data_IF_097538442426
#
_entry.id   IF_097538442426
#
_cell.length_a   1.000
_cell.length_b   1.000
_cell.length_c   1.000
_cell.angle_alpha   90.00
_cell.angle_beta   90.00
_cell.angle_gamma   90.00
#
_symmetry.space_group_name_H-M   'P 1'
#
loop_
_entity.id
_entity.type
_entity.pdbx_description
1 polymer ?
#
# COMPACT_ATOMS: atom_id res chain seq x y z
N UNK A 1 -0.05 13.98 -3.39
CA UNK A 1 -0.48 12.67 -3.18
C UNK A 1 0.13 11.30 -4.14
N UNK A 2 0.71 10.30 -3.38
CA UNK A 2 1.63 9.52 -3.65
C UNK A 2 1.19 9.00 -5.40
N UNK A 3 2.12 8.16 -6.29
CA UNK A 3 1.70 6.96 -7.36
C UNK A 3 1.64 5.95 -7.20
N UNK A 4 1.68 5.40 -5.75
CA UNK A 4 1.27 3.80 -5.41
C UNK A 4 1.55 3.92 -4.32
N UNK A 5 0.73 2.93 -3.65
CA UNK A 5 0.16 2.54 -2.22
C UNK A 5 1.31 1.33 -1.68
N UNK A 6 2.49 0.98 -2.59
CA UNK A 6 3.31 -0.12 -2.45
C UNK A 6 4.16 0.47 -3.07
N UNK A 7 5.89 -0.46 -2.58
CA UNK A 7 6.95 -0.55 -3.57
C UNK A 7 7.49 -2.03 -3.37
N UNK A 8 8.07 -2.35 -4.58
CA UNK A 8 8.15 -3.87 -5.05
C UNK A 8 9.88 -3.65 -4.95
N UNK A 9 10.49 -5.07 -4.13
CA UNK A 9 12.09 -4.77 -4.73
C UNK A 9 12.30 -6.30 -4.12
N UNK A 10 13.95 -6.34 -4.60
CA UNK A 10 14.65 -7.60 -4.41
C UNK A 10 15.19 -7.62 -3.00
N UNK A 11 15.16 -8.93 -2.54
CA UNK A 11 15.83 -9.43 -1.52
C UNK A 11 16.87 -10.36 -1.57
N UNK A 12 18.26 -10.00 -1.83
CA UNK A 12 19.18 -11.09 -2.29
C UNK A 12 19.77 -11.49 -0.48
N UNK A 13 19.24 -13.43 -0.08
CA UNK A 13 19.52 -13.84 0.75
C UNK A 13 20.73 -14.36 0.53
N UNK A 14 21.70 -14.16 1.75
CA UNK A 14 23.65 -14.51 1.49
C UNK A 14 23.66 -16.40 1.15
N UNK A 15 22.56 -17.03 1.78
CA UNK A 15 22.69 -18.49 1.42
C UNK A 15 21.98 -18.96 0.29
N UNK A 16 21.43 -18.20 -0.54
CA UNK A 16 20.31 -18.69 -1.75
C UNK A 16 20.65 -18.18 -3.05
N UNK A 17 20.74 -18.86 -3.65
CA UNK A 17 21.12 -17.70 -5.13
C UNK A 17 19.70 -17.33 -5.99
N UNK A 18 18.55 -18.01 -5.76
CA UNK A 18 18.08 -17.02 -5.64
C UNK A 18 17.41 -16.03 -5.26
N UNK A 19 16.90 -14.44 -5.32
CA UNK A 19 16.54 -13.82 -4.66
C UNK A 19 15.02 -13.82 -4.51
N UNK A 20 14.82 -13.34 -3.30
CA UNK A 20 13.34 -12.97 -2.51
C UNK A 20 12.82 -11.97 -3.20
N UNK A 21 11.47 -11.28 -3.18
CA UNK A 21 10.63 -10.54 -3.63
C UNK A 21 10.63 -9.79 -2.09
N UNK A 22 10.34 -8.78 -1.96
CA UNK A 22 9.92 -7.53 -0.90
C UNK A 22 8.63 -7.01 -1.47
N UNK A 23 7.63 -6.83 -1.53
CA UNK A 23 6.42 -6.04 -1.51
C UNK A 23 6.25 -5.51 0.18
N UNK A 24 6.65 -4.08 0.14
CA UNK A 24 5.76 -3.05 1.07
C UNK A 24 4.85 -2.52 0.70
N UNK A 25 3.62 -2.81 1.51
CA UNK A 25 2.94 -2.11 1.25
C UNK A 25 2.44 -0.99 2.03
N UNK A 26 1.69 0.38 2.28
CA UNK A 26 1.78 1.40 3.43
C UNK A 26 0.50 2.14 2.76
N UNK A 27 -0.62 1.97 4.13
CA UNK A 27 -1.83 2.74 3.83
C UNK A 27 -1.44 4.18 3.20
N UNK A 28 -2.05 4.86 2.25
CA UNK A 28 -1.46 6.31 1.55
C UNK A 28 -2.54 6.76 0.55
N UNK A 29 -2.66 7.82 0.89
CA UNK A 29 -3.30 8.67 0.11
C UNK A 29 -2.83 8.52 -1.62
N UNK A 30 -3.73 7.94 -2.62
CA UNK A 30 -3.54 7.77 -4.00
C UNK A 30 -4.54 8.14 -5.04
N UNK A 31 -4.13 8.28 -5.96
CA UNK A 31 -5.29 9.22 -7.11
C UNK A 31 -6.33 7.86 -6.99
N UNK A 32 -7.48 8.47 -7.39
CA UNK A 32 -8.74 6.95 -7.42
C UNK A 32 -8.84 6.30 -6.33
N UNK A 33 -8.64 7.11 -5.31
CA UNK A 33 -9.57 6.84 -3.45
C UNK A 33 -11.36 7.31 -4.16
N UNK A 34 -12.00 6.72 -3.49
CA UNK A 34 -13.27 7.01 -3.25
C UNK A 34 -13.60 8.84 -2.94
N UNK A 35 -14.60 9.26 -2.93
CA UNK A 35 -14.52 10.60 -2.30
C UNK A 35 -14.47 10.59 -0.37
N UNK A 36 -15.69 9.23 -0.12
CA UNK A 36 -15.71 9.24 1.10
C UNK A 36 -13.87 9.28 2.13
N UNK A 37 -12.83 8.54 1.31
CA UNK A 37 -11.42 9.10 1.83
C UNK A 37 -10.71 10.10 1.57
N UNK A 38 -11.39 11.14 0.83
CA UNK A 38 -10.95 12.51 0.52
C UNK A 38 -11.64 13.18 1.51
N UNK A 39 -12.78 12.79 1.66
CA UNK A 39 -14.13 13.47 3.37
C UNK A 39 -13.54 13.58 4.26
N UNK A 40 -12.83 12.21 4.72
CA UNK A 40 -12.23 11.39 6.01
C UNK A 40 -11.28 12.22 6.17
N UNK A 41 -9.77 12.58 5.33
CA UNK A 41 -8.87 12.93 5.41
C UNK A 41 -9.61 14.84 5.67
N UNK A 42 -9.93 15.38 5.34
CA UNK A 42 -10.43 16.69 4.91
C UNK A 42 -11.20 17.24 6.50
N UNK A 43 -11.18 16.35 6.73
CA UNK A 43 -11.95 16.51 8.87
C UNK A 43 -10.59 15.81 9.41
N UNK A 44 -9.95 14.91 9.44
CA UNK A 44 -8.78 14.09 10.46
C UNK A 44 -7.61 14.64 9.11
N UNK A 45 -6.83 15.15 9.93
CA UNK A 45 -5.43 15.63 8.81
C UNK A 45 -4.67 14.48 8.56
N UNK A 46 -4.77 14.00 9.97
CA UNK A 46 -3.38 12.49 9.90
C UNK A 46 -4.07 11.55 9.26
N UNK A 47 -4.70 11.38 9.10
CA UNK A 47 -5.44 10.51 7.99
C UNK A 47 -4.53 10.22 6.94
N UNK A 48 -3.96 9.00 6.26
CA UNK A 48 -4.29 7.39 7.21
C UNK A 48 -3.62 6.98 7.97
N UNK A 49 -2.43 7.80 8.83
CA UNK A 49 -1.42 7.61 9.95
C UNK A 49 -1.80 8.31 10.98
N UNK A 50 -3.17 8.07 11.67
CA UNK A 50 -3.48 8.53 12.71
C UNK A 50 -2.56 7.32 13.81
N UNK A 51 -2.92 7.12 14.83
CA UNK A 51 -2.22 7.20 16.22
C UNK A 51 -2.94 6.08 16.21
N UNK A 52 -2.46 4.94 16.52
CA UNK A 52 -3.40 3.82 16.99
C UNK A 52 -3.30 3.42 18.29
N UNK A 53 -2.96 4.53 19.33
CA UNK A 53 -3.31 4.51 21.12
C UNK A 53 -4.88 4.64 21.70
N UNK A 54 -5.72 5.25 20.21
CA UNK A 54 -7.27 4.99 20.24
C UNK A 54 -7.68 4.13 19.12
N UNK A 55 -7.72 2.81 19.93
CA UNK A 55 -8.53 2.06 19.16
C UNK A 55 -9.87 1.65 18.70
N UNK A 56 -10.69 3.15 19.27
CA UNK A 56 -11.76 2.91 18.61
C UNK A 56 -12.51 3.36 17.83
N UNK A 57 -13.02 2.43 16.65
CA UNK A 57 -13.20 3.06 15.39
C UNK A 57 -14.56 3.33 15.46
N UNK A 58 -14.89 4.73 14.92
CA UNK A 58 -16.34 5.07 14.79
C UNK A 58 -16.63 4.32 13.44
N UNK A 59 -18.01 4.07 12.30
CA UNK A 59 -17.99 3.15 11.32
C UNK A 59 -17.77 4.16 10.26
N UNK A 60 -17.55 5.40 10.36
CA UNK A 60 -16.74 6.19 9.02
C UNK A 60 -14.96 6.14 9.09
N UNK A 61 -14.72 6.05 10.14
CA UNK A 61 -13.18 5.94 10.21
C UNK A 61 -12.98 4.13 10.26
N UNK A 62 -13.81 3.31 10.71
CA UNK A 62 -13.24 1.98 9.98
C UNK A 62 -13.88 1.24 8.73
N UNK A 63 -14.59 2.05 7.71
CA UNK A 63 -15.06 2.20 6.58
C UNK A 63 -14.40 2.68 5.84
N UNK A 64 -13.81 3.33 5.82
CA UNK A 64 -12.47 4.36 5.22
C UNK A 64 -11.31 3.40 5.34
N UNK A 65 -11.07 3.24 6.52
CA UNK A 65 -9.42 1.98 6.57
C UNK A 65 -9.39 1.36 6.07
N UNK A 66 -10.51 0.50 5.82
CA UNK A 66 -11.24 -1.29 5.00
C UNK A 66 -11.05 -0.84 3.49
N UNK A 67 -11.66 0.13 3.09
CA UNK A 67 -11.89 0.30 2.03
C UNK A 67 -10.34 1.11 1.67
N UNK A 68 -9.58 2.07 2.10
CA UNK A 68 -8.34 2.25 1.41
C UNK A 68 -7.36 1.14 1.83
N UNK A 69 -7.48 0.34 2.62
CA UNK A 69 -6.48 -1.13 2.62
C UNK A 69 -7.08 -1.79 0.90
N UNK A 70 -8.32 -2.14 1.14
CA UNK A 70 -8.76 -2.74 -0.23
C UNK A 70 -8.32 -2.24 -1.39
N UNK A 71 -8.72 -1.08 -1.62
CA UNK A 71 -7.90 -0.09 -3.02
C UNK A 71 -6.20 -0.14 -3.22
N UNK A 72 -5.94 0.04 -1.96
CA UNK A 72 -3.85 -0.41 -1.86
C UNK A 72 -3.72 -1.44 -2.41
N UNK A 73 -4.62 -2.95 -1.90
CA UNK A 73 -4.36 -3.75 -2.98
C UNK A 73 -4.88 -4.54 -3.79
N UNK A 74 -6.27 -3.77 -4.29
CA UNK A 74 -6.33 -4.04 -5.64
C UNK A 74 -5.75 -3.99 -6.99
N UNK A 75 -4.99 -2.48 -7.05
CA UNK A 75 -3.74 -2.46 -8.22
C UNK A 75 -2.49 -3.16 -7.94
N UNK A 76 -2.44 -4.09 -7.47
CA UNK A 76 -1.27 -5.15 -7.18
C UNK A 76 -0.76 -5.42 -8.56
N UNK A 77 -1.75 -5.71 -9.48
CA UNK A 77 -1.03 -6.22 -10.76
C UNK A 77 0.08 -6.15 -11.10
N UNK A 78 0.29 -4.67 -10.74
CA UNK A 78 1.57 -4.59 -11.40
C UNK A 78 2.91 -4.59 -11.11
N UNK A 79 2.32 -5.52 -9.85
CA UNK A 79 3.50 -6.28 -8.65
C UNK A 79 4.16 -7.51 -9.65
N UNK A 80 2.69 -8.39 -10.28
CA UNK A 80 3.03 -9.62 -10.90
C UNK A 80 4.15 -9.17 -12.44
N UNK A 81 3.70 -8.04 -13.03
CA UNK A 81 4.48 -7.25 -14.11
C UNK A 81 5.83 -6.88 -13.49
N UNK A 82 6.46 -6.66 -12.67
CA UNK A 82 7.46 -6.04 -12.19
C UNK A 82 7.94 -7.17 -11.43
N UNK A 83 7.57 -8.28 -10.85
CA UNK A 83 8.30 -9.45 -10.88
C UNK A 83 9.10 -10.31 -12.73
N UNK A 84 8.62 -10.42 -13.13
CA UNK A 84 9.19 -10.62 -14.71
C UNK A 84 9.80 -9.50 -15.22
N UNK A 85 9.75 -8.25 -14.67
CA UNK A 85 10.95 -7.24 -15.07
C UNK A 85 12.24 -7.16 -14.71
N UNK A 86 12.22 -7.84 -13.35
CA UNK A 86 13.52 -8.28 -12.22
C UNK A 86 13.85 -9.29 -12.70
N UNK A 87 13.30 -10.71 -13.31
CA UNK A 87 14.07 -11.85 -13.62
C UNK A 87 14.40 -11.72 -14.63
N UNK A 88 14.49 -10.61 -15.77
CA UNK A 88 15.11 -10.30 -16.84
C UNK A 88 16.01 -9.57 -16.75
N UNK A 89 16.92 -9.02 -15.61
CA UNK A 89 18.21 -8.34 -15.55
C UNK A 89 18.55 -9.67 -15.44
N UNK A 90 19.97 -9.77 -16.68
CA UNK A 90 21.19 -10.26 -16.58
C UNK A 90 21.74 -10.29 -15.44
N UNK A 91 22.54 -11.21 -14.89
CA UNK A 91 23.68 -11.16 -13.93
C UNK A 91 25.19 -10.66 -14.09
#
# INVERSE_FOLDING_TARGET
MAKSPFVVAEICYPTTAQPGVLIHIKSTMVKGLDFAAEGYRAINVDFPHQTTTDQFFDPDQFETYRDLGKKSCSNTRCISNEKNRVSSAPA
#
